data_IF_233553868786
#
_entry.id   IF_233553868786
#
_cell.length_a   1.000
_cell.length_b   1.000
_cell.length_c   1.000
_cell.angle_alpha   90.00
_cell.angle_beta   90.00
_cell.angle_gamma   90.00
#
_symmetry.space_group_name_H-M   'P 1'
#
loop_
_entity.id
_entity.type
_entity.pdbx_description
1 polymer ?
#
# COMPACT_ATOMS: atom_id res chain seq x y z
N UNK A 1 -40.19 48.50 -7.45
CA UNK A 1 -39.97 47.21 -7.87
C UNK A 1 -38.62 46.92 -8.03
N UNK A 2 -37.98 48.30 -8.59
CA UNK A 2 -36.19 47.65 -9.27
C UNK A 2 -35.47 47.18 -7.59
N UNK A 3 -35.42 47.63 -6.87
CA UNK A 3 -34.96 47.33 -5.55
C UNK A 3 -34.92 46.07 -4.84
N UNK A 4 -36.32 45.43 -5.47
CA UNK A 4 -36.22 44.17 -4.82
C UNK A 4 -35.77 43.00 -5.93
N UNK A 5 -35.78 43.20 -7.28
CA UNK A 5 -34.95 42.31 -8.40
C UNK A 5 -33.42 42.63 -8.26
N UNK A 6 -32.75 43.92 -7.89
CA UNK A 6 -31.43 43.95 -7.17
C UNK A 6 -31.42 43.36 -6.03
N UNK A 7 -31.97 43.37 -4.81
CA UNK A 7 -31.87 42.40 -3.55
C UNK A 7 -31.82 41.09 -4.21
N UNK A 8 -32.89 40.42 -4.88
CA UNK A 8 -32.70 38.84 -5.49
C UNK A 8 -31.81 38.48 -6.01
N UNK A 9 -30.95 39.54 -6.84
CA UNK A 9 -29.77 39.14 -7.64
C UNK A 9 -28.32 39.04 -7.17
N UNK A 10 -28.49 39.80 -5.97
CA UNK A 10 -27.54 39.42 -4.97
C UNK A 10 -27.63 38.53 -3.95
N UNK A 11 -28.75 38.23 -3.51
CA UNK A 11 -28.96 37.21 -2.61
C UNK A 11 -28.95 35.99 -3.59
N UNK A 12 -29.09 35.58 -4.50
CA UNK A 12 -28.69 34.32 -5.61
C UNK A 12 -27.33 34.39 -5.64
N UNK A 13 -26.20 35.50 -6.12
CA UNK A 13 -25.29 35.34 -6.54
C UNK A 13 -24.24 34.60 -5.03
N UNK A 14 -24.70 35.51 -3.50
CA UNK A 14 -24.32 35.41 -2.88
C UNK A 14 -24.36 33.43 -2.23
N UNK A 15 -25.69 32.98 -2.37
CA UNK A 15 -26.11 31.73 -2.39
C UNK A 15 -24.93 30.63 -3.14
N UNK A 16 -24.93 31.03 -4.60
CA UNK A 16 -24.41 29.96 -5.57
C UNK A 16 -23.14 30.22 -4.90
N UNK A 17 -22.12 31.31 -4.88
CA UNK A 17 -20.74 31.32 -4.31
C UNK A 17 -20.83 30.94 -3.24
N UNK A 18 -21.38 30.83 -2.31
CA UNK A 18 -21.29 30.21 -0.48
C UNK A 18 -21.38 28.57 -0.80
N UNK A 19 -22.10 28.02 -2.18
CA UNK A 19 -22.34 26.90 -2.35
C UNK A 19 -21.19 25.74 -2.75
N UNK A 20 -20.79 26.96 -3.99
CA UNK A 20 -19.81 26.64 -4.96
C UNK A 20 -17.74 26.49 -3.54
N UNK A 21 -18.00 27.71 -3.19
CA UNK A 21 -17.21 27.67 -2.13
C UNK A 21 -17.18 26.03 -1.13
N UNK A 22 -17.80 25.95 -0.94
CA UNK A 22 -18.10 24.80 -0.06
C UNK A 22 -18.01 23.25 -0.33
N UNK A 23 -18.30 23.12 -1.66
CA UNK A 23 -18.15 22.39 -2.65
C UNK A 23 -16.48 21.77 -2.75
N UNK A 24 -15.99 23.35 -3.10
CA UNK A 24 -14.36 23.37 -3.10
C UNK A 24 -13.60 22.75 -2.29
N UNK A 25 -13.76 23.48 -1.04
CA UNK A 25 -13.22 22.95 0.07
C UNK A 25 -13.95 21.55 0.82
N UNK A 26 -14.99 20.87 0.64
CA UNK A 26 -15.50 19.29 1.12
C UNK A 26 -14.52 18.91 -0.33
N UNK A 27 -14.11 19.16 -1.44
CA UNK A 27 -13.49 18.43 -2.43
C UNK A 27 -12.11 18.25 -1.99
N UNK A 28 -11.51 19.28 -1.70
CA UNK A 28 -10.11 19.78 -1.06
C UNK A 28 -10.09 18.44 -0.40
N UNK A 29 -10.75 18.45 0.81
CA UNK A 29 -10.42 17.93 1.96
C UNK A 29 -11.00 16.35 1.94
N UNK A 30 -11.65 15.58 1.10
CA UNK A 30 -11.84 14.46 0.39
C UNK A 30 -10.57 14.43 -0.22
N UNK A 31 -10.10 14.58 -1.07
CA UNK A 31 -8.99 14.24 -1.95
C UNK A 31 -7.48 14.29 -0.89
N UNK A 32 -7.16 14.99 -0.10
CA UNK A 32 -6.30 15.00 1.08
C UNK A 32 -6.52 13.80 1.99
N UNK A 33 -7.51 13.69 2.27
CA UNK A 33 -7.91 12.66 3.32
C UNK A 33 -7.60 11.01 2.71
N UNK A 34 -8.23 10.98 1.03
CA UNK A 34 -7.86 9.73 0.38
C UNK A 34 -6.22 9.55 0.07
N UNK A 35 -5.58 10.47 -0.48
CA UNK A 35 -4.25 10.93 -0.72
C UNK A 35 -3.56 10.02 0.67
N UNK A 36 -3.68 10.80 1.83
CA UNK A 36 -3.44 10.40 3.26
C UNK A 36 -3.29 8.96 3.51
N UNK A 37 -4.93 8.54 3.09
CA UNK A 37 -4.98 6.93 3.54
C UNK A 37 -3.77 6.16 2.19
N UNK A 38 -3.88 6.30 1.16
CA UNK A 38 -2.96 5.81 0.16
C UNK A 38 -1.81 5.48 0.35
N UNK A 39 -1.35 6.76 1.17
CA UNK A 39 0.14 6.87 1.51
C UNK A 39 0.29 5.87 2.56
N UNK A 40 -0.59 5.82 3.78
CA UNK A 40 -0.66 4.94 4.75
C UNK A 40 -0.32 3.35 4.21
N UNK A 41 -1.23 3.44 3.34
CA UNK A 41 -1.46 1.80 3.02
C UNK A 41 -0.25 1.20 2.27
N UNK A 42 0.56 2.35 1.19
CA UNK A 42 1.46 1.93 0.45
C UNK A 42 2.93 1.71 1.68
N UNK A 43 2.87 3.17 2.52
CA UNK A 43 3.74 2.47 3.73
C UNK A 43 3.80 1.31 4.24
N UNK A 44 2.45 0.96 4.38
CA UNK A 44 2.37 -0.38 5.60
C UNK A 44 2.41 -1.93 4.91
N UNK A 45 2.44 -1.76 3.35
CA UNK A 45 2.87 -2.94 2.84
C UNK A 45 4.23 -3.11 2.26
N UNK A 46 4.74 -1.43 2.36
CA UNK A 46 6.26 -1.69 1.54
C UNK A 46 7.56 -2.08 3.35
N UNK A 47 6.76 -1.78 4.15
CA UNK A 47 7.37 -2.25 5.69
C UNK A 47 6.82 -3.61 5.57
N UNK A 48 6.00 -4.25 5.67
CA UNK A 48 5.74 -5.64 5.77
C UNK A 48 6.10 -6.40 4.67
N UNK A 49 6.44 -6.02 3.43
CA UNK A 49 7.35 -7.00 1.96
C UNK A 49 8.87 -6.66 2.83
N UNK A 50 9.54 -5.79 2.88
CA UNK A 50 10.77 -5.34 3.67
C UNK A 50 11.20 -6.84 4.58
N UNK A 51 10.00 -6.40 5.65
CA UNK A 51 10.23 -7.36 6.90
C UNK A 51 9.96 -9.04 6.29
N UNK A 52 9.27 -9.01 5.28
CA UNK A 52 9.64 -10.79 4.73
C UNK A 52 10.52 -10.89 3.85
N UNK A 53 11.08 -9.78 3.06
CA UNK A 53 12.17 -10.44 2.14
C UNK A 53 13.68 -10.57 3.22
N UNK A 54 13.52 -9.64 4.61
CA UNK A 54 14.72 -9.70 5.33
C UNK A 54 14.47 -11.17 6.00
N UNK A 55 13.50 -11.80 6.51
CA UNK A 55 12.98 -13.00 7.05
C UNK A 55 13.33 -13.79 5.75
N UNK A 56 12.95 -14.08 4.51
CA UNK A 56 13.55 -15.55 3.51
C UNK A 56 14.57 -15.02 3.16
N UNK A 57 15.55 -14.03 3.71
CA UNK A 57 16.92 -13.56 3.12
C UNK A 57 17.98 -14.03 4.04
N UNK A 58 17.92 -14.20 5.32
CA UNK A 58 18.31 -14.79 6.88
C UNK A 58 18.12 -16.34 6.78
N UNK A 59 16.46 -16.71 6.29
CA UNK A 59 16.70 -18.09 6.20
C UNK A 59 17.44 -18.81 5.49
N UNK A 60 16.99 -18.42 3.80
CA UNK A 60 17.85 -18.49 2.90
C UNK A 60 19.22 -18.82 2.98
N UNK A 61 20.11 -17.38 3.73
CA UNK A 61 21.34 -17.71 3.91
C UNK A 61 22.51 -18.72 4.90
N UNK A 62 21.07 -19.16 5.82
CA UNK A 62 21.08 -20.05 7.06
C UNK A 62 21.34 -21.55 6.15
N UNK A 63 20.63 -21.73 5.35
CA UNK A 63 20.28 -22.79 4.81
C UNK A 63 21.32 -23.26 3.72
N UNK A 64 22.16 -22.25 3.50
CA UNK A 64 23.27 -22.19 2.47
C UNK A 64 24.40 -21.93 3.14
N UNK A 65 24.89 -21.84 4.40
CA UNK A 65 25.27 -21.73 5.03
C UNK A 65 25.84 -23.34 5.86
N UNK A 66 24.54 -23.73 5.87
CA UNK A 66 24.38 -24.73 6.45
C UNK A 66 24.28 -24.94 8.19
N UNK A 67 23.90 -23.99 8.83
CA UNK A 67 24.03 -22.98 10.26
C UNK A 67 22.65 -23.03 10.24
N UNK A 68 22.79 -23.44 11.72
CA UNK A 68 21.63 -23.66 13.06
C UNK A 68 21.16 -22.13 13.29
N UNK A 69 20.06 -21.33 13.29
CA UNK A 69 19.96 -20.24 13.92
C UNK A 69 19.65 -20.25 15.28
N UNK A 70 19.64 -19.79 16.28
CA UNK A 70 19.37 -19.89 17.12
C UNK A 70 17.54 -19.86 17.89
N UNK A 71 17.47 -20.82 18.54
CA UNK A 71 16.22 -20.70 18.98
C UNK A 71 15.31 -19.59 19.22
N UNK A 72 16.27 -18.50 20.05
CA UNK A 72 15.33 -17.44 20.56
C UNK A 72 15.32 -16.47 18.81
N UNK A 73 16.42 -16.28 17.69
CA UNK A 73 16.59 -15.75 16.95
C UNK A 73 15.17 -16.22 16.01
N UNK A 74 15.19 -17.50 15.52
CA UNK A 74 14.09 -18.12 14.82
C UNK A 74 12.84 -17.70 15.17
N UNK A 75 12.84 -17.70 16.84
CA UNK A 75 11.26 -17.13 17.40
C UNK A 75 10.82 -15.73 17.08
N UNK A 76 12.07 -14.68 17.08
CA UNK A 76 11.88 -13.58 16.78
C UNK A 76 11.55 -13.42 15.05
N UNK A 77 12.40 -13.82 14.01
CA UNK A 77 12.46 -13.81 13.12
C UNK A 77 10.64 -14.47 12.23
N UNK A 78 10.60 -15.39 13.45
CA UNK A 78 8.61 -15.97 13.15
C UNK A 78 7.56 -15.39 13.85
N UNK A 79 8.24 -14.16 14.53
CA UNK A 79 6.96 -12.81 14.64
C UNK A 79 6.91 -12.09 13.44
N UNK A 80 8.01 -11.31 12.73
CA UNK A 80 8.23 -10.74 12.05
C UNK A 80 7.23 -11.36 10.86
N UNK A 81 7.73 -12.39 10.59
CA UNK A 81 7.08 -13.17 9.59
C UNK A 81 5.50 -13.00 9.79
N UNK A 82 4.95 -13.69 10.72
CA UNK A 82 3.47 -13.98 11.12
C UNK A 82 2.58 -12.02 10.78
N UNK A 83 3.29 -11.37 11.61
CA UNK A 83 2.87 -10.18 11.73
C UNK A 83 3.11 -9.47 10.27
N UNK A 84 4.34 -9.89 9.88
CA UNK A 84 4.28 -9.20 7.89
C UNK A 84 3.53 -9.72 7.34
N UNK A 85 3.39 -11.51 7.20
CA UNK A 85 2.29 -12.10 6.09
C UNK A 85 0.97 -11.99 6.43
N UNK A 86 0.44 -10.95 7.94
CA UNK A 86 -0.63 -10.77 8.05
C UNK A 86 -1.37 -9.70 7.52
N UNK A 87 -0.48 -8.45 7.38
CA UNK A 87 -0.23 -7.03 6.87
C UNK A 87 -0.77 -7.35 5.34
N UNK A 88 0.42 -7.95 4.95
CA UNK A 88 -0.15 -8.45 3.31
C UNK A 88 -1.13 -9.20 3.08
N UNK A 89 -1.51 -9.94 3.62
CA UNK A 89 -2.71 -10.89 3.50
C UNK A 89 -4.21 -9.14 3.45
N UNK A 90 -4.24 -8.93 4.27
CA UNK A 90 -5.35 -7.85 4.79
C UNK A 90 -4.88 -6.71 3.20
N UNK A 91 -4.04 -6.77 3.05
CA UNK A 91 -3.52 -5.31 1.85
C UNK A 91 -4.09 -5.76 0.78
N UNK A 92 -3.60 -7.49 0.14
CA UNK A 92 -4.48 -8.11 -0.89
C UNK A 92 -6.24 -8.31 -1.42
N UNK A 93 -6.71 -8.62 0.40
CA UNK A 93 -8.20 -8.76 0.73
C UNK A 93 -8.82 -7.25 0.43
N UNK A 94 -8.18 -6.18 1.22
CA UNK A 94 -9.13 -4.76 1.10
C UNK A 94 -8.42 -3.77 0.18
N UNK A 95 -7.24 -3.77 -0.20
CA UNK A 95 -6.57 -3.04 -0.94
C UNK A 95 -6.72 -2.60 -2.42
N UNK A 96 -7.71 -3.38 -3.12
CA UNK A 96 -8.06 -3.57 -4.53
C UNK A 96 -8.41 -1.94 -4.66
N UNK A 97 -8.95 -0.66 -4.14
CA UNK A 97 -9.61 -0.05 -4.82
C UNK A 97 -8.00 1.38 -3.72
N UNK A 98 -7.19 1.10 -3.14
CA UNK A 98 -5.91 2.04 -2.89
C UNK A 98 -4.85 1.93 -3.35
N UNK A 99 -4.78 0.85 -4.29
CA UNK A 99 -3.46 0.49 -5.17
C UNK A 99 -3.56 0.50 -6.53
N UNK A 100 -2.86 0.47 -7.44
CA UNK A 100 -2.73 0.30 -8.78
C UNK A 100 -3.24 -1.07 -9.08
N UNK A 101 -3.70 -1.48 -10.09
CA UNK A 101 -4.02 -2.97 -10.99
C UNK A 101 -2.84 -3.61 -10.58
N UNK A 102 -1.28 -2.80 -11.14
CA UNK A 102 -0.13 -3.74 -10.95
C UNK A 102 -0.06 -3.72 -9.44
N UNK A 103 0.53 -3.19 -8.36
CA UNK A 103 0.39 -3.99 -7.42
C UNK A 103 -0.50 -5.38 -6.61
N UNK A 104 -2.06 -4.44 -6.87
CA UNK A 104 -2.48 -5.61 -6.62
C UNK A 104 -2.78 -7.20 -7.25
N UNK A 105 -1.76 -7.13 -8.11
CA UNK A 105 -1.42 -8.19 -9.30
C UNK A 105 -0.21 -8.56 -8.38
N UNK A 106 0.52 -7.91 -8.41
CA UNK A 106 2.16 -8.44 -7.45
C UNK A 106 1.83 -8.92 -5.69
N UNK A 107 0.65 -8.78 -5.22
CA UNK A 107 0.71 -8.78 -4.20
C UNK A 107 -0.06 -10.57 -3.85
N UNK A 108 -1.12 -10.47 -5.11
CA UNK A 108 -1.81 -11.46 -5.83
C UNK A 108 -0.59 -12.92 -5.73
N UNK A 109 0.05 -12.52 -6.68
CA UNK A 109 1.23 -13.13 -7.02
C UNK A 109 2.22 -13.67 -5.68
N UNK A 110 2.36 -12.95 -5.10
CA UNK A 110 2.84 -13.29 -3.40
C UNK A 110 2.19 -14.15 -2.68
N UNK A 111 0.85 -13.91 -2.64
CA UNK A 111 -0.27 -14.66 -1.84
C UNK A 111 -0.44 -16.28 -2.46
N UNK A 112 -0.17 -16.00 -3.46
CA UNK A 112 -0.86 -17.76 -4.57
C UNK A 112 0.27 -18.72 -4.01
N UNK A 113 1.86 -17.99 -4.01
CA UNK A 113 2.78 -18.95 -3.52
C UNK A 113 2.66 -20.06 -2.54
N UNK A 114 1.68 -20.16 -1.95
CA UNK A 114 1.31 -20.81 -0.75
C UNK A 114 0.95 -22.43 -1.20
N UNK A 115 0.23 -21.89 -2.84
CA UNK A 115 -0.48 -22.92 -3.50
C UNK A 115 0.59 -24.00 -4.06
N UNK A 116 1.55 -23.32 -4.31
CA UNK A 116 2.62 -23.75 -4.95
C UNK A 116 3.67 -25.10 -4.34
N UNK A 117 3.78 -26.38 -5.12
CA UNK A 117 4.78 -27.28 -4.28
C UNK A 117 6.12 -27.12 -4.28
N UNK A 118 6.70 -27.68 -3.91
CA UNK A 118 8.12 -26.84 -3.61
C UNK A 118 8.61 -28.75 -3.18
N UNK A 119 9.57 -29.44 -3.70
CA UNK A 119 10.59 -30.09 -3.20
C UNK A 119 11.08 -30.18 -2.66
N UNK A 120 11.68 -29.15 -2.06
CA UNK A 120 12.70 -28.91 -1.17
C UNK A 120 12.44 -27.80 -0.40
N UNK A 121 12.93 -27.66 0.79
CA UNK A 121 12.98 -26.26 1.77
C UNK A 121 13.99 -25.40 0.83
N UNK A 122 14.60 -25.26 0.33
CA UNK A 122 15.67 -24.53 -0.37
C UNK A 122 15.19 -23.74 -1.47
N UNK A 123 13.95 -24.54 -2.03
CA UNK A 123 13.22 -24.49 -3.23
C UNK A 123 12.05 -23.20 -2.78
N UNK A 124 11.78 -23.49 -1.42
CA UNK A 124 10.60 -22.82 -1.45
C UNK A 124 10.73 -21.43 -0.77
N UNK A 125 12.64 -21.79 -0.26
CA UNK A 125 13.23 -20.31 0.43
C UNK A 125 13.05 -19.37 -0.91
N UNK A 126 13.91 -20.18 -1.75
CA UNK A 126 14.59 -19.22 -3.13
C UNK A 126 13.37 -18.45 -3.97
N UNK A 127 12.14 -19.58 -4.03
CA UNK A 127 11.16 -18.67 -4.54
C UNK A 127 10.64 -17.34 -3.90
N UNK A 128 10.18 -17.78 -2.94
CA UNK A 128 9.88 -16.75 -1.77
C UNK A 128 10.44 -15.65 -1.52
N UNK A 129 11.95 -15.96 -1.60
CA UNK A 129 12.46 -14.32 -2.05
C UNK A 129 12.31 -13.74 -3.26
N UNK A 130 12.79 -14.32 -4.28
CA UNK A 130 12.54 -14.01 -5.27
C UNK A 130 10.90 -12.63 -5.82
N UNK A 131 10.35 -13.71 -5.25
CA UNK A 131 8.92 -13.02 -5.44
C UNK A 131 8.89 -12.20 -4.72
N UNK A 132 8.83 -11.98 -3.20
CA UNK A 132 8.78 -11.44 -1.99
C UNK A 132 9.66 -9.72 -2.51
N UNK A 133 11.19 -9.56 -3.09
CA UNK A 133 12.05 -9.03 -3.53
C UNK A 133 11.51 -7.90 -4.88
N UNK A 134 10.29 -8.77 -6.32
CA UNK A 134 10.01 -8.42 -7.13
C UNK A 134 8.77 -7.63 -6.26
N UNK A 135 8.09 -8.19 -5.74
CA UNK A 135 6.86 -7.66 -5.19
C UNK A 135 7.27 -6.32 -4.34
N UNK A 136 7.97 -6.45 -3.62
CA UNK A 136 8.49 -5.24 -3.40
C UNK A 136 8.84 -3.64 -4.16
N UNK A 137 9.52 -4.63 -5.14
CA UNK A 137 10.15 -3.66 -5.80
C UNK A 137 9.01 -3.27 -6.78
N UNK A 138 7.87 -3.76 -6.75
CA UNK A 138 6.55 -3.33 -7.72
C UNK A 138 6.44 -2.26 -6.87
N UNK A 139 5.50 -2.64 -5.88
CA UNK A 139 5.25 -1.70 -4.74
C UNK A 139 5.56 -0.47 -4.62
N UNK A 140 7.19 -0.87 -4.41
CA UNK A 140 7.66 0.93 -4.95
C UNK A 140 7.74 1.80 -5.63
N UNK A 141 7.78 1.01 -6.71
CA UNK A 141 7.80 1.81 -7.74
C UNK A 141 6.43 2.29 -8.26
N UNK A 142 5.37 1.82 -8.44
CA UNK A 142 4.09 2.34 -8.21
C UNK A 142 3.58 3.10 -7.34
N UNK A 143 3.85 3.17 -5.61
CA UNK A 143 4.01 4.33 -4.84
C UNK A 143 4.57 5.61 -5.36
N UNK A 144 5.91 5.25 -5.92
CA UNK A 144 6.56 6.64 -6.57
C UNK A 144 5.55 7.50 -7.76
N UNK A 145 4.90 6.44 -8.34
CA UNK A 145 3.94 6.99 -9.82
C UNK A 145 2.67 7.49 -9.00
N UNK A 146 2.08 6.53 -8.25
CA UNK A 146 0.64 7.03 -8.31
C UNK A 146 0.87 8.05 -6.92
N UNK A 147 2.05 8.09 -6.17
CA UNK A 147 2.04 9.07 -4.69
C UNK A 147 2.25 10.45 -5.30
N UNK A 148 3.08 10.86 -6.22
CA UNK A 148 3.30 11.77 -6.76
C UNK A 148 2.51 13.07 -7.06
N UNK A 149 2.36 13.68 -5.94
CA UNK A 149 1.70 15.31 -6.15
C UNK A 149 1.86 15.61 -7.64
N UNK A 150 0.93 16.02 -8.50
CA UNK A 150 1.36 16.73 -9.61
C UNK A 150 1.64 17.91 -8.99
N UNK A 151 2.54 18.46 -9.21
CA UNK A 151 3.00 20.70 -9.22
C UNK A 151 1.96 20.97 -9.74
N UNK A 152 1.01 20.71 -10.76
CA UNK A 152 -0.28 21.51 -11.52
C UNK A 152 -1.13 22.25 -10.67
N UNK A 153 -1.65 22.02 -9.07
CA UNK A 153 -2.75 22.72 -8.64
C UNK A 153 -2.43 23.48 -7.78
N UNK A 154 -1.70 24.32 -7.99
CA UNK A 154 -1.35 25.68 -6.93
C UNK A 154 -1.36 26.99 -7.97
#
# INVERSE_FOLDING_TARGET
MDNIIELLKLGSVGIISGLFSAYIATRGHRNKKWWELRVAAYQAVIEALSDLTYYYERQYKAEIESRELSDEYEAELGKFWDESYHKIRKACDSGAFLFSEEVNMALKEFMDLKNEKHHTYFEYLDSYLAVAEKCLKTVVTSANQDLRVSDGWF
#
